data_IF_182848070372
#
_entry.id   IF_182848070372
#
_cell.length_a   1.000
_cell.length_b   1.000
_cell.length_c   1.000
_cell.angle_alpha   90.00
_cell.angle_beta   90.00
_cell.angle_gamma   90.00
#
_symmetry.space_group_name_H-M   'P 1'
#
loop_
_entity.id
_entity.type
_entity.pdbx_description
1 polymer ?
#
# COMPACT_ATOMS: atom_id res chain seq x y z
N UNK A 1 8.56 -2.22 -12.66
CA UNK A 1 7.84 -2.77 -11.54
C UNK A 1 7.79 -1.55 -10.08
N UNK A 2 6.60 -1.02 -10.23
CA UNK A 2 6.34 0.25 -8.81
C UNK A 2 5.28 -0.46 -8.12
N UNK A 3 6.29 0.19 -6.66
CA UNK A 3 5.45 -0.64 -5.31
C UNK A 3 5.02 0.75 -4.44
N UNK A 4 3.96 0.42 -3.65
CA UNK A 4 3.05 1.31 -2.87
C UNK A 4 4.49 2.33 -2.32
N UNK A 5 5.23 1.74 -1.93
CA UNK A 5 6.30 2.50 -1.33
C UNK A 5 7.00 3.50 -2.05
N UNK A 6 6.97 3.36 -3.34
CA UNK A 6 7.43 4.40 -4.21
C UNK A 6 6.55 5.20 -5.21
N UNK A 7 5.50 5.28 -4.37
CA UNK A 7 4.17 5.90 -5.38
C UNK A 7 4.27 7.24 -4.73
N UNK A 8 4.19 8.50 -5.38
CA UNK A 8 3.79 9.73 -4.79
C UNK A 8 2.92 10.07 -4.19
N UNK A 9 3.13 10.85 -2.89
CA UNK A 9 1.82 11.29 -2.12
C UNK A 9 1.07 12.24 -3.27
N UNK A 10 -0.19 12.21 -2.97
CA UNK A 10 -1.22 12.63 -3.88
C UNK A 10 -1.57 12.18 -4.47
N UNK A 11 -0.96 11.25 -4.76
CA UNK A 11 -1.70 10.00 -6.44
C UNK A 11 -2.40 8.85 -5.56
N UNK A 12 -3.24 8.29 -6.87
CA UNK A 12 -4.22 7.55 -6.52
C UNK A 12 -3.53 6.05 -7.72
N UNK A 13 -3.46 5.25 -7.00
CA UNK A 13 -2.81 4.09 -8.20
C UNK A 13 -3.83 2.51 -7.40
N UNK A 14 -3.53 1.87 -8.59
CA UNK A 14 -4.20 0.47 -8.36
C UNK A 14 -3.42 -0.37 -8.20
N UNK A 15 -3.87 -1.75 -7.23
CA UNK A 15 -3.45 -2.63 -6.64
C UNK A 15 -3.11 -4.00 -8.18
N UNK A 16 -2.30 -4.13 -8.29
CA UNK A 16 -1.70 -5.15 -9.53
C UNK A 16 -1.25 -6.59 -9.07
N UNK A 17 -0.74 -6.38 -8.15
CA UNK A 17 -0.34 -7.85 -7.21
C UNK A 17 0.22 -7.43 -5.69
N UNK A 18 -0.30 -8.40 -4.78
CA UNK A 18 0.31 -8.83 -3.47
C UNK A 18 1.43 -9.16 -3.50
N UNK A 19 2.68 -8.87 -3.08
CA UNK A 19 3.78 -10.34 -3.40
C UNK A 19 4.38 -10.40 -1.55
N UNK A 20 5.12 -10.89 -1.06
CA UNK A 20 5.08 -12.09 -0.28
C UNK A 20 4.37 -13.28 -0.05
N UNK A 21 4.49 -13.97 0.64
CA UNK A 21 3.73 -14.99 1.09
C UNK A 21 2.96 -15.54 3.05
N UNK A 22 2.80 -15.86 2.95
CA UNK A 22 1.81 -16.34 4.22
C UNK A 22 1.02 -15.13 5.12
N UNK A 23 1.88 -14.87 6.35
CA UNK A 23 1.32 -14.20 7.43
C UNK A 23 1.24 -12.90 6.93
N UNK A 24 2.27 -12.18 5.73
CA UNK A 24 2.55 -10.78 5.41
C UNK A 24 1.21 -10.40 4.53
N UNK A 25 1.49 -11.53 3.39
CA UNK A 25 -0.07 -11.64 2.63
C UNK A 25 -1.08 -11.30 2.92
N UNK A 26 -1.73 -12.65 3.91
CA UNK A 26 -2.67 -12.15 4.63
C UNK A 26 -3.03 -11.09 5.58
N UNK A 27 -2.06 -10.23 6.16
CA UNK A 27 -2.15 -9.30 6.94
C UNK A 27 -2.53 -8.45 5.83
N UNK A 28 -2.15 -7.96 4.85
CA UNK A 28 -2.10 -6.99 3.64
C UNK A 28 -3.78 -7.01 3.45
N UNK A 29 -3.90 -8.14 2.93
CA UNK A 29 -5.17 -8.51 2.86
C UNK A 29 -6.53 -8.49 3.64
N UNK A 30 -6.07 -8.90 5.07
CA UNK A 30 -7.08 -8.33 5.84
C UNK A 30 -7.61 -6.80 6.05
N UNK A 31 -6.65 -5.92 5.49
CA UNK A 31 -6.61 -4.62 5.83
C UNK A 31 -7.55 -3.85 4.13
N UNK A 32 -7.76 -4.42 3.92
CA UNK A 32 -8.64 -4.42 2.17
C UNK A 32 -7.76 -4.31 1.61
N UNK A 33 -6.39 -4.31 0.90
CA UNK A 33 -5.64 -4.13 -0.13
C UNK A 33 -5.61 -5.66 -0.57
N UNK A 34 -6.61 -5.33 -1.80
CA UNK A 34 -6.64 -6.89 -2.88
C UNK A 34 -6.25 -6.25 -4.02
N UNK A 35 -6.26 -7.42 -4.96
CA UNK A 35 -5.67 -6.85 -6.52
C UNK A 35 -7.08 -5.89 -7.23
N UNK A 36 -6.78 -4.91 -7.48
CA UNK A 36 -7.74 -3.95 -8.33
C UNK A 36 -8.38 -2.75 -7.63
N UNK A 37 -7.95 -3.03 -5.71
CA UNK A 37 -8.17 -1.67 -5.46
C UNK A 37 -7.86 -0.48 -5.45
N UNK A 38 -8.16 0.79 -5.30
CA UNK A 38 -7.50 1.33 -5.72
C UNK A 38 -7.18 2.63 -4.27
N UNK A 39 -6.14 2.75 -3.92
CA UNK A 39 -4.82 3.29 -2.97
C UNK A 39 -4.52 4.59 -3.11
N UNK A 40 -5.11 5.88 -2.19
CA UNK A 40 -4.71 6.73 -2.09
C UNK A 40 -3.37 7.15 -1.47
N UNK A 41 -2.38 7.29 -1.84
CA UNK A 41 -1.54 7.87 -1.41
C UNK A 41 -1.93 9.54 0.03
N UNK A 42 -1.94 9.62 1.00
CA UNK A 42 -1.73 10.54 1.38
C UNK A 42 -0.52 11.24 2.32
N UNK A 43 -0.06 10.95 2.85
CA UNK A 43 1.46 11.17 2.94
C UNK A 43 2.45 10.01 3.89
N UNK A 44 3.52 10.13 3.68
CA UNK A 44 4.66 9.41 4.15
C UNK A 44 5.52 10.36 5.19
N UNK A 45 6.14 9.87 6.22
CA UNK A 45 6.77 9.97 7.01
C UNK A 45 8.18 10.27 6.75
N UNK A 46 8.77 11.39 7.31
CA UNK A 46 10.54 11.66 6.60
C UNK A 46 10.91 10.31 6.47
N UNK A 47 11.11 9.41 7.12
CA UNK A 47 12.12 8.32 6.55
C UNK A 47 11.74 7.41 5.88
N UNK A 48 10.18 7.81 4.84
CA UNK A 48 9.57 6.57 4.67
C UNK A 48 8.89 5.82 5.15
N UNK A 49 8.65 5.96 6.61
CA UNK A 49 7.76 4.75 7.44
C UNK A 49 7.15 5.67 8.35
N UNK A 50 5.82 5.45 8.60
CA UNK A 50 4.90 4.81 7.84
C UNK A 50 4.96 5.64 6.51
N UNK A 51 3.97 4.39 5.61
CA UNK A 51 2.99 5.27 4.35
C UNK A 51 1.78 5.45 5.06
N UNK A 52 1.23 6.43 4.86
CA UNK A 52 -0.95 6.61 4.85
C UNK A 52 -1.32 6.83 3.87
N UNK A 53 -2.31 6.13 3.72
CA UNK A 53 -2.79 6.01 2.51
C UNK A 53 -4.56 5.91 2.56
N UNK A 54 -5.57 5.62 1.74
CA UNK A 54 -6.76 5.86 1.95
C UNK A 54 -6.85 4.58 0.95
N UNK A 55 -8.15 3.68 1.61
CA UNK A 55 -8.74 2.86 1.11
C UNK A 55 -10.38 2.49 1.57
N UNK A 56 -10.99 2.15 0.09
CA UNK A 56 -12.26 1.65 0.34
C UNK A 56 -12.79 2.79 1.02
N UNK A 57 -12.56 4.17 1.65
CA UNK A 57 -13.01 5.21 2.42
C UNK A 57 -12.45 4.88 3.97
N UNK A 58 -11.24 4.18 3.98
CA UNK A 58 -10.40 4.45 5.57
C UNK A 58 -9.27 4.15 5.41
N UNK A 59 -8.80 5.54 6.47
CA UNK A 59 -7.59 5.53 6.32
C UNK A 59 -6.61 4.79 7.16
N UNK A 60 -5.73 4.26 6.77
CA UNK A 60 -4.79 2.85 6.75
C UNK A 60 -2.77 3.40 7.09
N UNK A 61 -2.69 3.28 8.04
CA UNK A 61 -0.92 3.58 8.30
C UNK A 61 -0.18 1.84 8.04
N UNK A 62 0.65 1.92 6.96
CA UNK A 62 1.24 0.73 6.53
C UNK A 62 2.90 0.99 6.25
N UNK A 63 3.70 -0.06 6.49
CA UNK A 63 5.11 -0.11 7.79
C UNK A 63 5.24 -0.07 6.42
N UNK A 64 6.78 0.26 6.19
CA UNK A 64 7.43 0.42 4.39
C UNK A 64 7.45 -0.94 3.82
N UNK A 65 7.77 -1.83 4.98
CA UNK A 65 7.98 -3.34 4.34
C UNK A 65 6.78 -3.95 3.84
N UNK A 66 5.30 -3.60 4.16
CA UNK A 66 4.55 -3.91 3.87
C UNK A 66 4.06 -3.00 2.19
N UNK A 67 4.57 -2.22 2.50
CA UNK A 67 4.57 -1.34 1.13
C UNK A 67 5.13 -1.64 -0.18
N UNK A 68 5.92 -1.99 0.20
CA UNK A 68 6.96 -2.64 -0.79
C UNK A 68 6.31 -3.83 -1.49
N UNK A 69 5.23 -4.42 -0.54
CA UNK A 69 4.98 -5.81 -1.08
C UNK A 69 3.85 -5.45 -2.02
N UNK A 70 3.14 -4.39 -1.94
CA UNK A 70 2.37 -4.47 -2.92
C UNK A 70 2.58 -3.41 -4.76
N UNK A 71 2.64 -4.33 -5.03
CA UNK A 71 3.00 -3.52 -6.44
C UNK A 71 1.36 -2.63 -7.21
N UNK A 72 2.12 -2.09 -7.92
CA UNK A 72 0.91 -0.44 -7.70
C UNK A 72 1.24 -0.26 -9.60
N UNK A 73 -0.01 0.41 -9.92
CA UNK A 73 0.12 1.22 -11.33
C UNK A 73 -0.50 2.24 -11.33
#
# INVERSE_FOLDING_TARGET
>A
MQTLREAAVGRTVSVVKLHGEGAVKRRIMDMGITKGVQVYVRKVAPLGDPVEVTVRGYELSLRKEDAQMIEVV
#
